data_IF_712163065431
#
_entry.id   IF_712163065431
#
_cell.length_a   1.000
_cell.length_b   1.000
_cell.length_c   1.000
_cell.angle_alpha   90.00
_cell.angle_beta   90.00
_cell.angle_gamma   90.00
#
_symmetry.space_group_name_H-M   'P 1'
#
loop_
_entity.id
_entity.type
_entity.pdbx_description
1 polymer ?
#
# COMPACT_ATOMS: atom_id res chain seq x y z
N UNK A 1 21.91 6.29 12.95
CA UNK A 1 20.70 5.59 13.71
C UNK A 1 19.50 5.75 13.31
N UNK A 2 19.33 6.69 11.96
CA UNK A 2 18.29 6.48 11.30
C UNK A 2 17.74 5.09 10.81
N UNK A 3 18.82 4.53 9.64
CA UNK A 3 18.55 3.24 9.19
C UNK A 3 18.41 2.77 9.90
N UNK A 4 19.00 2.28 11.26
CA UNK A 4 18.70 0.83 12.00
C UNK A 4 17.06 1.07 12.77
N UNK A 5 16.90 2.09 12.94
CA UNK A 5 14.99 2.49 13.33
C UNK A 5 14.12 2.07 12.10
N UNK A 6 14.48 2.64 11.29
CA UNK A 6 13.30 2.30 9.79
C UNK A 6 13.54 0.75 9.42
N UNK A 7 14.93 -0.28 9.27
CA UNK A 7 14.86 -1.56 9.27
C UNK A 7 13.92 -2.20 10.86
N UNK A 8 14.11 -1.63 12.08
CA UNK A 8 13.25 -2.09 12.82
C UNK A 8 11.75 -2.04 13.08
N UNK A 9 11.81 -0.75 12.72
CA UNK A 9 10.09 -0.76 12.31
C UNK A 9 9.55 -1.20 11.37
N UNK A 10 10.40 -1.55 10.02
CA UNK A 10 10.05 -2.02 8.60
C UNK A 10 9.70 -3.69 9.38
N UNK A 11 10.42 -4.13 10.18
CA UNK A 11 10.08 -5.69 10.88
C UNK A 11 9.29 -5.84 11.73
N UNK A 12 8.77 -4.86 12.13
CA UNK A 12 7.80 -4.90 13.02
C UNK A 12 6.53 -4.85 12.70
N UNK A 13 6.10 -3.83 11.52
CA UNK A 13 5.00 -3.81 10.83
C UNK A 13 5.06 -5.16 10.00
N UNK A 14 5.92 -6.04 9.64
CA UNK A 14 5.77 -6.54 8.42
C UNK A 14 5.28 -7.75 9.43
N UNK A 15 5.88 -8.14 10.71
CA UNK A 15 5.57 -9.32 11.64
C UNK A 15 3.89 -9.02 11.78
N UNK A 16 3.34 -7.91 12.25
CA UNK A 16 2.23 -7.31 12.10
C UNK A 16 1.26 -7.73 11.49
N UNK A 17 1.46 -7.45 10.03
CA UNK A 17 0.51 -7.25 8.70
C UNK A 17 0.37 -9.37 8.54
N UNK A 18 1.99 -9.67 8.84
CA UNK A 18 2.21 -11.30 8.69
C UNK A 18 1.08 -11.71 9.82
N UNK A 19 0.71 -11.64 10.78
CA UNK A 19 0.26 -11.84 12.22
C UNK A 19 -0.96 -12.00 11.89
N UNK A 20 -1.76 -10.45 11.50
CA UNK A 20 -3.14 -10.09 11.19
C UNK A 20 -3.88 -10.53 10.02
N UNK A 21 -2.70 -10.54 8.83
CA UNK A 21 -3.39 -11.63 7.83
C UNK A 21 -3.70 -12.99 8.34
N UNK A 22 -2.79 -13.87 9.43
CA UNK A 22 -2.77 -15.25 9.44
C UNK A 22 -4.12 -15.46 10.64
N UNK A 23 -4.27 -14.41 11.33
CA UNK A 23 -5.71 -14.27 11.99
C UNK A 23 -7.00 -14.00 11.14
N UNK A 24 -7.06 -13.10 10.10
CA UNK A 24 -8.09 -12.99 9.33
C UNK A 24 -8.10 -14.36 8.29
N UNK A 25 -7.08 -14.66 8.31
CA UNK A 25 -7.29 -16.18 6.59
C UNK A 25 -8.34 -17.15 8.00
N UNK A 26 -7.93 -17.57 9.19
CA UNK A 26 -8.25 -18.47 10.13
C UNK A 26 -9.99 -18.39 10.29
N UNK A 27 -10.05 -17.10 10.61
CA UNK A 27 -10.98 -16.44 11.05
C UNK A 27 -12.26 -16.46 9.90
N UNK A 28 -11.89 -16.17 9.05
CA UNK A 28 -13.00 -15.87 7.48
C UNK A 28 -12.65 -17.23 6.78
N UNK A 29 -12.09 -17.89 7.32
CA UNK A 29 -11.95 -19.30 6.05
C UNK A 29 -11.42 -18.97 4.41
N UNK A 30 -10.16 -17.81 4.85
CA UNK A 30 -10.06 -17.43 3.80
C UNK A 30 -9.14 -18.69 2.83
N UNK A 31 -9.10 -18.98 1.39
CA UNK A 31 -8.73 -19.79 0.62
C UNK A 31 -7.03 -19.55 0.60
N UNK A 32 -6.00 -20.46 0.66
CA UNK A 32 -4.90 -19.85 0.19
C UNK A 32 -4.75 -20.06 -1.29
N UNK A 33 -4.63 -18.74 -1.93
CA UNK A 33 -4.58 -18.67 -3.73
C UNK A 33 -3.50 -18.95 -3.43
N UNK A 34 -2.57 -20.46 -3.99
CA UNK A 34 -1.26 -20.29 -4.50
C UNK A 34 -1.02 -19.79 -5.44
N UNK A 35 -0.14 -18.00 -5.22
CA UNK A 35 0.65 -17.96 -6.55
C UNK A 35 2.31 -17.70 -6.78
N UNK A 36 2.85 -18.08 -8.00
CA UNK A 36 3.53 -18.30 -8.01
C UNK A 36 4.41 -17.31 -7.30
N UNK A 37 5.39 -17.25 -7.46
CA UNK A 37 6.56 -16.06 -6.66
C UNK A 37 7.22 -15.31 -8.38
N UNK A 38 6.90 -15.37 -9.02
CA UNK A 38 6.67 -14.84 -10.44
C UNK A 38 5.68 -14.77 -11.19
N UNK A 39 4.43 -15.25 -10.87
CA UNK A 39 3.53 -15.37 -11.76
C UNK A 39 2.77 -13.63 -11.72
N UNK A 40 2.35 -13.25 -12.70
CA UNK A 40 1.86 -12.28 -12.87
C UNK A 40 0.60 -11.93 -12.52
N UNK A 41 0.45 -10.48 -11.24
CA UNK A 41 -0.60 -10.33 -10.14
C UNK A 41 -1.72 -10.00 -10.72
N UNK A 42 -1.96 -9.85 -12.45
CA UNK A 42 -3.10 -9.38 -12.74
C UNK A 42 -4.51 -10.54 -12.65
N UNK A 43 -5.29 -10.41 -12.70
CA UNK A 43 -6.51 -10.62 -12.25
C UNK A 43 -7.05 -11.19 -13.67
N UNK A 44 -7.20 -10.55 -14.33
CA UNK A 44 -7.69 -10.26 -16.17
C UNK A 44 -6.50 -9.36 -16.26
N UNK A 45 -7.00 -9.15 -18.24
CA UNK A 45 -6.72 -8.41 -19.18
C UNK A 45 -6.67 -7.08 -18.37
N UNK A 46 -7.89 -6.80 -18.09
CA UNK A 46 -8.76 -5.59 -17.71
C UNK A 46 -8.26 -5.22 -16.49
N UNK A 47 -7.48 -5.73 -15.89
CA UNK A 47 -6.70 -5.62 -14.44
C UNK A 47 -5.08 -4.86 -14.82
N UNK A 48 -4.88 -5.24 -15.87
CA UNK A 48 -3.74 -4.94 -16.39
C UNK A 48 -3.48 -3.71 -16.89
N UNK A 49 -4.87 -3.64 -17.42
CA UNK A 49 -4.75 -1.65 -18.37
C UNK A 49 -4.69 -1.20 -17.41
N UNK A 50 -5.85 -1.11 -15.99
CA UNK A 50 -6.18 -0.48 -15.58
C UNK A 50 -5.16 0.11 -14.41
N UNK A 51 -4.32 -1.36 -13.81
CA UNK A 51 -2.93 -1.27 -13.52
C UNK A 51 -1.64 0.19 -14.00
N UNK A 52 -1.98 -0.35 -15.65
CA UNK A 52 -0.92 0.46 -15.95
C UNK A 52 -1.23 2.08 -16.33
N UNK A 53 -2.68 2.23 -15.90
CA UNK A 53 -2.64 3.21 -15.98
C UNK A 53 -2.74 4.24 -14.77
N UNK A 54 -3.14 3.61 -13.54
CA UNK A 54 -2.87 4.10 -12.29
C UNK A 54 -1.20 4.28 -11.84
N UNK A 55 -0.30 3.09 -12.72
CA UNK A 55 0.83 3.32 -12.66
C UNK A 55 1.85 4.40 -13.42
N UNK A 56 1.07 4.81 -14.61
CA UNK A 56 1.04 6.31 -15.14
C UNK A 56 0.83 7.19 -14.48
N UNK A 57 -0.20 7.34 -14.07
CA UNK A 57 -0.74 8.73 -12.96
C UNK A 57 0.42 9.04 -12.03
N UNK A 58 0.34 7.73 -11.38
CA UNK A 58 1.32 8.17 -10.13
C UNK A 58 2.32 8.14 -10.72
N UNK A 59 3.54 7.78 -11.84
CA UNK A 59 4.19 8.09 -12.42
C UNK A 59 4.40 9.56 -12.76
N UNK A 60 3.44 10.14 -13.32
CA UNK A 60 3.58 11.49 -13.43
C UNK A 60 3.01 12.57 -12.51
N UNK A 61 2.00 11.99 -11.24
CA UNK A 61 1.76 13.12 -10.33
C UNK A 61 2.79 13.34 -9.80
N UNK A 62 3.30 12.17 -9.00
CA UNK A 62 4.61 12.46 -7.58
C UNK A 62 5.51 13.34 -8.25
N UNK A 63 6.29 12.88 -9.49
CA UNK A 63 7.54 13.95 -9.77
C UNK A 63 6.79 15.52 -9.76
N UNK A 64 5.47 15.58 -10.32
CA UNK A 64 4.99 17.34 -9.72
C UNK A 64 5.29 17.81 -9.04
N UNK A 65 4.43 17.20 -8.26
CA UNK A 65 4.11 17.16 -6.50
C UNK A 65 5.37 17.52 -5.86
N UNK A 66 6.60 16.68 -6.43
CA UNK A 66 7.52 16.66 -5.38
C UNK A 66 8.62 18.16 -6.04
N UNK A 67 8.86 18.35 -7.67
CA UNK A 67 8.46 19.84 -8.24
C UNK A 67 7.94 21.28 -7.44
N UNK A 68 6.82 20.96 -7.32
CA UNK A 68 6.15 21.80 -6.39
C UNK A 68 6.78 21.88 -4.83
N UNK A 69 6.62 21.28 -4.45
CA UNK A 69 7.35 20.98 -2.68
C UNK A 69 8.85 21.58 -2.81
N UNK A 70 10.04 21.74 -3.65
CA UNK A 70 11.45 22.48 -4.24
C UNK A 70 10.98 23.53 -4.99
N UNK A 71 9.68 23.95 -5.00
CA UNK A 71 9.70 25.40 -5.12
C UNK A 71 8.82 26.67 -4.09
N UNK A 72 8.27 25.35 -3.05
CA UNK A 72 7.30 26.10 -2.30
C UNK A 72 7.09 24.94 -1.02
N UNK A 73 7.79 25.17 0.06
CA UNK A 73 8.41 24.47 1.02
C UNK A 73 7.07 24.06 2.08
N UNK A 74 5.92 25.69 2.16
CA UNK A 74 4.10 25.45 2.64
C UNK A 74 3.56 24.38 1.96
N UNK A 75 3.91 23.70 1.15
CA UNK A 75 3.26 23.16 0.61
C UNK A 75 3.19 21.48 0.68
N UNK A 76 4.67 21.16 1.94
CA UNK A 76 4.95 19.85 2.01
C UNK A 76 3.88 18.65 2.37
N UNK A 77 2.94 19.13 2.51
CA UNK A 77 1.28 18.48 3.08
C UNK A 77 0.89 17.70 1.92
N UNK A 78 0.91 18.63 0.31
CA UNK A 78 0.79 18.14 -0.57
C UNK A 78 1.01 16.55 -1.13
N UNK A 79 2.56 16.64 -1.04
CA UNK A 79 3.40 15.09 -1.39
C UNK A 79 2.82 14.16 -0.32
N UNK A 80 2.30 14.30 0.89
CA UNK A 80 2.09 13.48 2.04
C UNK A 80 0.71 12.88 1.30
N UNK A 81 -0.36 13.80 1.11
CA UNK A 81 -1.48 13.66 0.31
C UNK A 81 -1.52 13.23 -0.81
N UNK A 82 -0.85 13.41 -2.08
CA UNK A 82 -0.41 12.56 -3.03
C UNK A 82 -0.18 11.39 -2.67
N UNK A 83 0.81 11.00 -2.00
CA UNK A 83 1.41 9.55 -1.82
C UNK A 83 0.33 8.59 -1.24
N UNK A 84 -0.28 9.38 -0.46
CA UNK A 84 -1.55 8.13 0.31
C UNK A 84 -2.94 7.78 -0.87
N UNK A 85 -2.94 8.86 -1.60
CA UNK A 85 -4.08 8.87 -2.69
C UNK A 85 -3.74 8.21 -3.36
N UNK A 86 -2.61 8.10 -4.14
CA UNK A 86 -2.04 7.15 -4.92
C UNK A 86 -2.15 5.88 -4.23
N UNK A 87 -1.07 5.51 -3.31
CA UNK A 87 -1.28 4.07 -2.65
C UNK A 87 -2.67 3.54 -2.66
N UNK A 88 -3.75 4.65 -2.12
CA UNK A 88 -5.25 4.21 -1.85
C UNK A 88 -5.44 3.70 -3.66
N UNK A 89 -5.21 4.45 -4.66
CA UNK A 89 -5.45 3.73 -5.65
C UNK A 89 -4.94 2.40 -6.33
N UNK A 90 -3.61 2.27 -6.08
CA UNK A 90 -3.05 1.34 -6.41
C UNK A 90 -4.05 -0.17 -5.67
N UNK A 91 -4.23 0.14 -4.17
CA UNK A 91 -4.34 -1.15 -3.08
C UNK A 91 -6.23 -0.91 -3.93
N UNK A 92 -6.64 0.24 -4.14
CA UNK A 92 -7.74 0.02 -4.26
C UNK A 92 -8.48 -0.47 -5.30
N UNK A 93 -7.33 -0.40 -6.68
CA UNK A 93 -7.78 -1.17 -7.86
C UNK A 93 -7.77 -2.86 -7.51
N UNK A 94 -6.32 -3.48 -6.98
CA UNK A 94 -6.32 -4.48 -6.75
C UNK A 94 -7.08 -5.01 -5.85
N UNK A 95 -7.70 -4.85 -4.99
CA UNK A 95 -9.12 -4.96 -3.96
C UNK A 95 -10.29 -5.50 -4.77
N UNK A 96 -10.51 -4.04 -5.57
CA UNK A 96 -11.79 -3.98 -6.05
C UNK A 96 -11.91 -5.05 -7.26
N UNK A 97 -10.70 -5.55 -7.99
CA UNK A 97 -9.83 -6.67 -8.34
C UNK A 97 -10.20 -8.25 -8.22
N UNK A 98 -9.86 -7.93 -6.91
CA UNK A 98 -9.56 -9.56 -5.97
C UNK A 98 -11.27 -9.66 -5.84
N UNK A 99 -12.15 -8.67 -5.54
CA UNK A 99 -13.20 -8.83 -5.00
C UNK A 99 -14.10 -9.15 -6.14
N UNK A 100 -14.24 -8.68 -7.42
CA UNK A 100 -15.02 -8.60 -8.34
C UNK A 100 -14.59 -9.58 -9.11
N UNK A 101 -13.62 -10.26 -9.58
CA UNK A 101 -13.13 -10.85 -10.55
C UNK A 101 -12.12 -11.89 -10.24
N UNK A 102 -11.87 -12.52 -9.47
CA UNK A 102 -11.33 -13.44 -8.76
C UNK A 102 -12.22 -14.35 -8.02
N UNK A 103 -11.38 -15.48 -8.36
CA UNK A 103 -12.09 -16.89 -7.50
C UNK A 103 -12.00 -16.82 -6.18
N UNK A 104 -11.35 -15.98 -5.30
CA UNK A 104 -11.08 -15.48 -4.48
C UNK A 104 -11.29 -14.35 -3.73
N UNK A 105 -12.68 -14.09 -3.82
CA UNK A 105 -13.36 -12.96 -3.28
C UNK A 105 -12.73 -12.21 -1.87
N UNK A 106 -13.02 -12.90 -0.90
CA UNK A 106 -12.39 -12.75 0.41
C UNK A 106 -10.99 -12.37 0.56
N UNK A 107 -10.07 -12.77 -0.53
CA UNK A 107 -9.15 -12.28 -0.28
C UNK A 107 -8.80 -10.48 -0.41
N UNK A 108 -9.50 -9.57 -1.06
CA UNK A 108 -9.76 -8.22 -0.92
C UNK A 108 -9.76 -8.02 0.52
N UNK A 109 -10.00 -8.45 1.04
CA UNK A 109 -10.04 -7.93 3.00
C UNK A 109 -9.06 -8.25 2.99
N UNK A 110 -7.90 -9.16 2.94
CA UNK A 110 -6.38 -9.01 3.26
C UNK A 110 -5.61 -7.68 2.48
N UNK A 111 -5.96 -7.24 1.28
CA UNK A 111 -5.46 -6.27 0.70
C UNK A 111 -5.36 -5.15 1.61
N UNK A 112 -7.11 -4.80 1.57
CA UNK A 112 -7.64 -3.59 2.18
C UNK A 112 -6.81 -3.57 3.80
N UNK A 113 -6.68 -4.60 4.60
CA UNK A 113 -6.52 -4.77 5.76
C UNK A 113 -4.76 -4.15 5.83
N UNK A 114 -4.22 -4.86 4.72
CA UNK A 114 -2.63 -4.52 4.43
C UNK A 114 -2.60 -3.23 4.33
N UNK A 115 -3.24 -2.24 3.47
CA UNK A 115 -3.32 -1.06 3.11
C UNK A 115 -3.49 -0.03 4.65
N UNK A 116 -4.51 -0.38 5.77
CA UNK A 116 -5.07 0.07 6.39
C UNK A 116 -3.77 -0.03 7.40
N UNK A 117 -3.21 -0.92 7.50
CA UNK A 117 -2.17 -1.19 8.71
C UNK A 117 -0.83 -0.81 8.00
N UNK A 118 -0.40 -0.46 6.90
CA UNK A 118 0.88 0.46 6.69
C UNK A 118 0.33 1.80 6.54
N UNK A 119 -1.25 2.32 6.57
CA UNK A 119 -1.24 3.47 6.31
C UNK A 119 -1.17 4.05 8.15
N UNK A 120 -1.79 3.39 8.91
CA UNK A 120 -1.33 3.03 10.54
C UNK A 120 -0.11 3.49 10.83
N UNK A 121 0.49 2.96 10.40
CA UNK A 121 2.28 2.18 10.87
C UNK A 121 2.91 3.96 10.11
N UNK A 122 2.56 4.30 8.95
CA UNK A 122 3.26 5.50 8.71
C UNK A 122 2.47 7.16 9.52
N UNK A 123 1.39 6.68 9.73
CA UNK A 123 1.00 8.11 10.23
C UNK A 123 1.17 7.81 12.02
N UNK A 124 1.81 6.71 12.90
CA UNK A 124 2.34 6.67 14.31
C UNK A 124 3.41 7.20 13.80
N UNK A 125 4.14 6.72 12.60
CA UNK A 125 5.50 7.10 12.63
C UNK A 125 5.72 8.32 12.19
N UNK A 126 5.01 9.04 11.33
CA UNK A 126 5.28 10.68 11.72
C UNK A 126 5.03 11.22 13.00
N UNK A 127 3.52 10.83 13.08
CA UNK A 127 3.16 11.79 14.41
C UNK A 127 4.32 11.41 15.89
N UNK A 128 4.81 10.60 15.93
CA UNK A 128 5.79 10.01 17.13
C UNK A 128 7.03 11.03 16.51
N UNK A 129 7.23 10.94 15.74
CA UNK A 129 8.83 11.42 15.35
C UNK A 129 9.61 10.41 15.24
N UNK A 130 9.44 9.34 15.22
CA UNK A 130 10.55 7.74 15.41
C UNK A 130 11.73 8.27 14.83
N UNK A 131 11.34 8.52 13.51
CA UNK A 131 12.65 8.84 12.63
C UNK A 131 13.57 9.97 12.55
N UNK A 132 13.02 11.01 13.41
CA UNK A 132 13.42 12.33 13.57
C UNK A 132 12.30 13.30 13.31
N UNK A 133 12.20 14.19 13.59
CA UNK A 133 11.59 15.69 13.35
C UNK A 133 12.19 16.32 11.94
N UNK A 134 10.43 16.17 11.24
CA UNK A 134 10.63 16.21 9.56
C UNK A 134 10.50 18.17 10.12
#
# INVERSE_FOLDING_TARGET
>A
MFWLKFVLIALVVFALISFVKFILRKTLMIEKVKKEFFSNNYINELHRQVDKWVGRLTGLILPILILVLINNEALHYLLIVGLISTSLLDYGVKAFFEYRYSEAPKQAILTVTEWLLVMTAVVVVLQLGVLGSF
#
